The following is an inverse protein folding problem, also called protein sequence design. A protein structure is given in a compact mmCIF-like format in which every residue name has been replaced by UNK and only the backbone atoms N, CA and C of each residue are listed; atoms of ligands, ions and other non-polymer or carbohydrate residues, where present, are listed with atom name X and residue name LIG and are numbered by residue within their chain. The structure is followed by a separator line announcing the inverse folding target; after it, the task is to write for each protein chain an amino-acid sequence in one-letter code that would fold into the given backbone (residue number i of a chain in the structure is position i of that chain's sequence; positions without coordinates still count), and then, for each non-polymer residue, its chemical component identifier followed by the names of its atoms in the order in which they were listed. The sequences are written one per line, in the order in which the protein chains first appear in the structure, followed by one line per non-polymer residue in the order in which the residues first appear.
data_IF_972549605970
#
_entry.id   IF_972549605970
#
_cell.length_a   1.000
_cell.length_b   1.000
_cell.length_c   1.000
_cell.angle_alpha   90.00
_cell.angle_beta   90.00
_cell.angle_gamma   90.00
#
_symmetry.space_group_name_H-M   'P 1'
#
loop_
_entity.id
_entity.type
_entity.pdbx_description
1 polymer ?
#
# COMPACT_ATOMS: atom_id res chain seq x y z
N UNK A 1 6.50 -2.54 35.78
CA UNK A 1 5.94 -3.28 35.47
C UNK A 1 4.63 -3.09 34.06
N UNK A 2 4.96 -1.93 33.85
CA UNK A 2 4.04 -0.99 32.64
C UNK A 2 4.74 -1.00 31.69
N UNK A 3 5.69 -1.77 31.17
CA UNK A 3 5.93 -1.74 29.77
C UNK A 3 5.65 -3.16 29.17
N UNK A 4 5.70 -4.25 29.72
CA UNK A 4 4.79 -5.27 29.33
C UNK A 4 3.57 -5.26 29.24
N UNK A 5 3.04 -4.02 29.42
CA UNK A 5 1.17 -4.08 28.83
C UNK A 5 0.82 -3.63 27.71
N UNK A 6 1.82 -2.22 27.54
CA UNK A 6 2.34 -1.71 26.16
C UNK A 6 2.45 -2.96 24.41
N UNK A 7 3.44 -3.32 25.21
CA UNK A 7 3.91 -4.33 24.16
C UNK A 7 2.71 -5.65 23.62
N UNK A 8 1.67 -6.32 24.63
CA UNK A 8 1.42 -7.20 24.43
C UNK A 8 -0.08 -6.25 24.01
N UNK A 9 -1.05 -5.11 24.43
CA UNK A 9 -2.08 -4.51 23.85
C UNK A 9 -1.78 -3.73 22.42
N UNK A 10 -0.45 -3.21 22.22
CA UNK A 10 -0.14 -3.14 20.49
C UNK A 10 0.01 -4.38 19.70
N UNK A 11 0.40 -5.58 20.31
CA UNK A 11 0.45 -6.59 18.77
C UNK A 11 -1.13 -7.27 19.01
N UNK A 12 -2.17 -7.11 20.08
CA UNK A 12 -3.83 -7.55 19.94
C UNK A 12 -4.35 -6.20 18.89
N UNK A 13 -3.70 -4.97 18.84
CA UNK A 13 -4.92 -3.96 18.85
C UNK A 13 -4.20 -3.82 16.77
N UNK A 14 -2.77 -4.21 16.45
CA UNK A 14 -2.78 -4.68 15.42
C UNK A 14 -2.85 -5.34 14.30
N UNK A 15 -2.99 -6.78 15.53
CA UNK A 15 -3.84 -7.84 14.27
C UNK A 15 -5.47 -7.52 13.27
N UNK A 16 -5.94 -6.50 13.34
CA UNK A 16 -7.10 -5.96 12.25
C UNK A 16 -6.52 -6.04 11.53
N UNK A 17 -6.02 -6.79 10.52
CA UNK A 17 -5.82 -6.12 9.23
C UNK A 17 -7.47 -6.35 8.42
N UNK A 18 -7.47 -5.20 7.96
CA UNK A 18 -9.08 -5.28 6.96
C UNK A 18 -8.74 -5.45 6.09
N UNK A 19 -8.85 -7.13 5.44
CA UNK A 19 -8.77 -7.27 3.90
C UNK A 19 -10.08 -8.02 3.74
N UNK A 20 -10.60 -7.30 2.74
CA UNK A 20 -12.00 -7.40 2.42
C UNK A 20 -12.36 -6.38 1.45
N UNK A 21 -13.35 -5.11 1.18
CA UNK A 21 -14.33 -4.73 0.85
C UNK A 21 -13.49 -4.45 -0.47
N UNK A 22 -12.27 -3.73 -0.77
CA UNK A 22 -11.99 -2.93 -1.91
C UNK A 22 -12.12 -3.53 -3.14
N UNK A 23 -11.91 -4.92 -3.31
CA UNK A 23 -12.39 -6.15 -4.73
C UNK A 23 -13.82 -5.71 -4.91
N UNK A 24 -14.45 -6.04 -3.54
CA UNK A 24 -15.99 -6.29 -3.61
C UNK A 24 -16.30 -4.92 -4.09
N UNK A 25 -16.15 -3.73 -3.99
CA UNK A 25 -16.34 -2.45 -4.33
C UNK A 25 -16.45 -2.18 -5.51
N UNK A 26 -15.10 -2.76 -6.05
CA UNK A 26 -14.50 -3.11 -7.16
C UNK A 26 -15.29 -3.32 -8.56
N UNK A 27 -15.75 -4.57 -7.74
CA UNK A 27 -16.35 -5.37 -9.26
C UNK A 27 -17.95 -4.72 -9.07
N UNK A 28 -18.34 -4.50 -7.93
CA UNK A 28 -20.03 -3.98 -7.85
C UNK A 28 -19.64 -2.85 -8.66
N UNK A 29 -19.08 -1.63 -7.89
CA UNK A 29 -18.88 -0.26 -9.09
C UNK A 29 -18.48 -0.80 -10.34
N UNK A 30 -17.66 -1.71 -10.76
CA UNK A 30 -17.23 -1.67 -12.18
C UNK A 30 -19.16 -2.48 -12.82
N UNK A 31 -19.19 -3.01 -12.49
CA UNK A 31 -21.12 -3.52 -12.72
C UNK A 31 -22.05 -2.63 -13.08
N UNK A 32 -21.75 -1.39 -11.97
CA UNK A 32 -22.90 -0.22 -11.95
C UNK A 32 -22.68 0.59 -13.16
N UNK A 33 -21.41 1.10 -12.89
CA UNK A 33 -21.07 2.11 -14.09
C UNK A 33 -20.08 1.86 -15.02
N UNK A 34 -20.39 0.74 -15.77
CA UNK A 34 -19.49 0.15 -17.23
C UNK A 34 -19.61 1.55 -18.05
N UNK A 35 -18.38 1.51 -18.62
CA UNK A 35 -18.20 2.31 -19.89
C UNK A 35 -17.67 3.96 -18.63
N UNK A 36 -17.82 3.73 -17.90
CA UNK A 36 -18.08 5.44 -17.02
C UNK A 36 -16.66 5.50 -15.68
N UNK A 37 -15.37 5.14 -16.20
CA UNK A 37 -14.51 5.48 -15.59
C UNK A 37 -14.39 6.56 -14.00
N UNK A 38 -14.71 7.34 -14.51
CA UNK A 38 -14.33 8.29 -13.57
C UNK A 38 -15.88 8.24 -12.52
N UNK A 39 -17.25 7.59 -13.02
CA UNK A 39 -18.00 7.48 -12.03
C UNK A 39 -17.60 5.83 -11.25
N UNK A 40 -17.16 5.15 -11.34
CA UNK A 40 -16.41 3.94 -11.11
C UNK A 40 -15.30 4.53 -10.01
N UNK A 41 -14.44 5.46 -10.14
CA UNK A 41 -13.33 6.11 -8.67
C UNK A 41 -14.08 6.74 -7.85
N UNK A 42 -14.89 7.29 -8.33
CA UNK A 42 -16.22 7.80 -7.30
C UNK A 42 -16.45 6.48 -6.05
N UNK A 43 -17.06 5.81 -6.09
CA UNK A 43 -17.47 4.95 -5.87
C UNK A 43 -17.18 3.76 -5.15
N UNK A 44 -15.53 4.05 -5.80
CA UNK A 44 -14.49 3.06 -5.00
C UNK A 44 -13.39 4.02 -4.37
N UNK A 45 -13.61 5.01 -4.48
CA UNK A 45 -12.88 6.10 -2.74
C UNK A 45 -14.16 6.20 -1.92
N UNK A 46 -15.11 6.56 -2.42
CA UNK A 46 -16.23 6.78 -0.83
C UNK A 46 -16.49 5.53 -0.43
N UNK A 47 -16.49 4.67 -1.15
CA UNK A 47 -17.12 3.10 -0.64
C UNK A 47 -15.52 2.70 0.20
N UNK A 48 -14.58 2.76 -0.49
CA UNK A 48 -13.22 2.20 0.63
C UNK A 48 -12.71 3.14 1.09
N UNK A 49 -12.39 4.18 1.05
CA UNK A 49 -11.61 5.27 1.93
C UNK A 49 -12.93 5.29 3.60
N UNK A 50 -14.06 5.52 2.97
CA UNK A 50 -15.04 6.00 4.11
C UNK A 50 -15.37 4.64 5.38
N UNK A 51 -14.88 3.39 4.69
CA UNK A 51 -14.87 2.21 5.44
C UNK A 51 -13.40 1.82 6.21
N UNK A 52 -12.30 2.46 5.65
CA UNK A 52 -11.01 2.68 6.07
C UNK A 52 -10.72 3.90 7.67
N UNK A 53 -11.10 4.67 6.63
CA UNK A 53 -11.88 5.82 7.77
C UNK A 53 -12.16 5.43 9.21
N UNK A 54 -12.95 5.13 9.08
CA UNK A 54 -13.90 4.38 10.07
C UNK A 54 -13.48 3.38 11.37
N UNK A 55 -12.84 2.21 10.16
CA UNK A 55 -11.81 1.72 11.29
C UNK A 55 -11.36 1.77 12.01
N UNK A 56 -9.83 2.91 11.16
CA UNK A 56 -9.07 3.30 12.01
C UNK A 56 -9.92 4.32 13.19
N UNK A 57 -10.98 4.78 12.80
CA UNK A 57 -11.73 5.56 13.91
C UNK A 57 -11.97 4.94 15.12
N UNK A 58 -12.66 3.71 15.29
CA UNK A 58 -13.03 2.56 15.82
C UNK A 58 -11.66 2.16 16.72
N UNK A 59 -10.63 1.82 15.74
CA UNK A 59 -9.19 1.36 16.63
C UNK A 59 -8.66 2.43 17.34
N UNK A 60 -8.70 3.88 17.28
CA UNK A 60 -8.42 4.40 17.85
C UNK A 60 -9.19 4.90 19.20
N UNK A 61 -10.45 4.64 18.82
CA UNK A 61 -11.74 4.84 20.40
C UNK A 61 -11.17 3.72 21.27
N UNK A 62 -10.64 2.47 20.59
CA UNK A 62 -10.33 1.47 21.41
C UNK A 62 -8.72 1.59 21.93
N UNK A 63 -8.21 2.13 21.53
CA UNK A 63 -6.70 2.36 22.35
C UNK A 63 -6.91 3.62 23.62
N UNK A 64 -7.74 4.31 23.27
CA UNK A 64 -8.12 5.70 23.92
C UNK A 64 -8.98 5.11 25.21
N UNK A 65 -9.81 4.24 24.75
CA UNK A 65 -10.52 3.16 25.96
C UNK A 65 -9.50 2.81 27.08
N UNK A 66 -8.59 1.85 26.54
CA UNK A 66 -7.34 1.32 27.47
C UNK A 66 -6.68 2.99 28.15
N UNK A 67 -6.58 3.54 27.30
CA UNK A 67 -5.50 4.89 28.13
C UNK A 67 -6.52 5.96 29.03
N UNK A 68 -7.84 5.35 29.08
CA UNK A 68 -9.10 5.94 29.95
C UNK A 68 -8.77 7.38 29.36
N UNK A 69 -9.16 8.13 28.45
CA UNK A 69 -9.55 9.21 27.96
C UNK A 69 -11.13 9.22 27.42
N UNK A 70 -11.54 10.46 28.01
CA UNK A 70 -13.34 10.63 27.52
C UNK A 70 -13.24 10.67 25.88
N UNK A 71 -14.56 9.73 25.03
CA UNK A 71 -14.56 9.38 24.20
C UNK A 71 -15.05 11.13 23.34
N UNK A 72 -15.72 12.09 23.77
CA UNK A 72 -16.04 13.22 23.55
C UNK A 72 -14.86 14.22 23.11
N UNK A 73 -13.74 14.34 24.36
CA UNK A 73 -12.63 14.71 23.19
C UNK A 73 -11.75 14.04 22.36
N UNK A 74 -11.65 12.74 22.44
CA UNK A 74 -11.33 11.88 21.36
C UNK A 74 -12.14 12.59 19.90
N UNK A 75 -12.99 12.22 19.94
CA UNK A 75 -13.74 12.43 18.71
C UNK A 75 -13.55 13.97 18.19
N UNK A 76 -13.60 14.70 18.80
CA UNK A 76 -13.40 15.98 18.41
C UNK A 76 -12.31 16.64 17.85
N UNK A 77 -10.71 15.99 18.53
CA UNK A 77 -9.33 16.02 18.22
C UNK A 77 -9.58 15.20 16.51
N UNK A 78 -10.01 13.96 16.42
CA UNK A 78 -9.48 13.17 15.12
C UNK A 78 -10.44 14.55 14.68
N UNK A 79 -11.86 14.81 14.29
CA UNK A 79 -12.27 14.85 13.38
C UNK A 79 -11.46 16.32 13.05
N UNK A 80 -11.32 17.46 14.08
CA UNK A 80 -10.29 18.30 13.72
C UNK A 80 -9.08 18.17 12.83
N UNK A 81 -8.71 17.28 13.45
CA UNK A 81 -7.41 16.77 12.87
C UNK A 81 -6.95 16.08 11.80
N UNK A 82 -8.53 15.37 11.51
CA UNK A 82 -8.66 15.54 9.71
C UNK A 82 -8.93 16.15 8.57
N UNK A 83 -9.63 17.57 9.56
CA UNK A 83 -9.81 18.64 8.38
C UNK A 83 -8.70 19.51 8.00
N UNK A 84 -8.12 19.60 9.23
CA UNK A 84 -6.10 20.41 9.14
C UNK A 84 -5.70 19.53 8.01
N UNK A 85 -5.44 18.17 8.04
CA UNK A 85 -5.00 17.37 7.31
C UNK A 85 -5.86 17.21 5.85
N UNK A 86 -6.70 16.86 5.90
CA UNK A 86 -7.14 17.08 4.03
C UNK A 86 -7.36 18.72 3.86
N UNK A 87 -7.44 19.61 4.65
CA UNK A 87 -6.85 21.25 3.47
C UNK A 87 -5.58 21.61 3.67
N UNK A 88 -4.65 20.62 4.42
CA UNK A 88 -3.53 20.82 3.59
C UNK A 88 -3.30 19.93 3.27
N UNK A 89 -3.10 19.05 2.97
CA UNK A 89 -3.07 17.61 1.28
C UNK A 89 -3.52 18.32 0.55
N UNK A 90 -4.82 18.87 0.19
CA UNK A 90 -5.74 19.62 -0.96
C UNK A 90 -4.61 20.70 -1.27
N UNK A 91 -4.32 21.65 -0.12
CA UNK A 91 -3.55 22.84 -0.41
C UNK A 91 -2.17 22.38 -1.38
N UNK A 92 -1.43 21.43 -0.35
CA UNK A 92 0.11 20.71 -1.20
C UNK A 92 -0.30 20.40 -2.91
N UNK A 93 -1.03 19.10 -2.73
CA UNK A 93 -1.30 18.90 -3.92
C UNK A 93 -1.98 19.52 -4.93
N UNK A 94 -2.31 20.67 -4.64
CA UNK A 94 -2.84 21.56 -5.71
C UNK A 94 -1.41 22.69 -6.26
N UNK A 95 -0.35 22.66 -5.27
CA UNK A 95 0.51 23.61 -5.39
C UNK A 95 1.46 22.90 -6.32
N UNK A 96 1.82 21.75 -6.03
CA UNK A 96 2.36 20.70 -7.01
C UNK A 96 2.08 20.38 -8.05
N UNK A 97 0.68 20.44 -8.67
CA UNK A 97 0.24 20.51 -9.62
C UNK A 97 0.11 21.57 -10.73
N UNK A 98 0.43 22.88 -10.28
CA UNK A 98 0.34 23.86 -10.48
C UNK A 98 2.09 24.70 -10.79
N UNK A 99 2.73 24.26 -9.93
CA UNK A 99 3.80 24.55 -9.93
C UNK A 99 5.21 24.02 -10.73
N UNK A 100 4.51 22.52 -11.04
CA UNK A 100 5.51 21.45 -11.42
C UNK A 100 4.86 21.17 -13.03
N UNK A 101 5.61 21.57 -14.13
CA UNK A 101 4.99 21.08 -15.58
C UNK A 101 5.36 19.71 -15.25
N UNK A 102 4.40 19.30 -16.45
CA UNK A 102 4.37 17.23 -17.08
C UNK A 102 4.65 16.55 -15.88
N UNK A 103 3.94 17.17 -14.42
CA UNK A 103 3.76 16.17 -13.30
C UNK A 103 3.06 14.82 -14.09
N UNK A 104 3.46 13.37 -13.42
CA UNK A 104 3.11 12.54 -13.74
C UNK A 104 3.51 11.45 -15.17
N UNK A 105 4.32 12.71 -15.83
CA UNK A 105 4.47 12.17 -17.23
C UNK A 105 5.87 11.90 -17.45
N UNK A 106 5.81 10.19 -17.39
CA UNK A 106 7.69 10.06 -17.30
C UNK A 106 8.79 10.65 -18.48
N UNK A 107 7.70 10.78 -19.82
CA UNK A 107 8.73 10.63 -20.60
C UNK A 107 8.90 12.48 -21.00
N UNK A 108 8.48 13.00 -20.64
CA UNK A 108 8.55 14.63 -20.46
C UNK A 108 9.27 15.05 -19.25
N UNK A 109 9.49 14.36 -17.87
CA UNK A 109 10.28 14.54 -17.24
C UNK A 109 11.69 14.89 -17.24
N UNK A 110 12.67 15.48 -16.63
CA UNK A 110 14.18 15.09 -16.32
C UNK A 110 14.23 13.80 -16.03
N UNK A 111 15.53 13.24 -16.64
CA UNK A 111 15.74 11.72 -16.00
C UNK A 111 16.13 11.69 -14.28
N UNK A 112 15.79 11.30 -13.86
CA UNK A 112 15.82 10.88 -11.94
C UNK A 112 14.10 11.60 -11.37
N UNK A 113 13.67 12.65 -12.03
CA UNK A 113 12.84 12.90 -11.22
C UNK A 113 11.98 12.59 -10.16
N UNK A 114 11.57 12.53 -9.54
CA UNK A 114 10.21 11.87 -8.40
C UNK A 114 9.23 12.28 -8.61
N UNK A 115 8.97 12.66 -9.56
CA UNK A 115 7.33 13.41 -10.10
C UNK A 115 6.92 12.16 -11.01
N UNK A 116 6.78 10.62 -10.61
CA UNK A 116 6.16 9.78 -11.49
C UNK A 116 5.50 9.38 -11.20
N UNK A 117 4.90 9.69 -9.96
CA UNK A 117 3.33 9.28 -9.49
C UNK A 117 2.77 8.08 -9.90
N UNK A 118 3.39 6.97 -9.35
CA UNK A 118 3.39 5.62 -9.53
C UNK A 118 1.88 4.86 -8.52
N UNK A 119 1.40 5.33 -8.07
CA UNK A 119 -0.16 4.92 -6.94
C UNK A 119 -0.89 5.63 -7.85
N UNK A 120 -0.93 6.94 -8.25
CA UNK A 120 -1.98 7.37 -8.94
C UNK A 120 -1.95 6.56 -10.29
N UNK A 121 -0.93 6.53 -11.19
CA UNK A 121 -1.02 5.86 -12.49
C UNK A 121 -1.91 4.31 -12.53
N UNK A 122 -0.82 3.56 -11.30
CA UNK A 122 -1.96 2.25 -11.52
C UNK A 122 -3.40 2.08 -11.00
N UNK A 123 -3.98 3.32 -9.82
CA UNK A 123 -5.11 3.29 -9.45
C UNK A 123 -5.79 3.76 -10.42
N UNK A 124 -5.63 4.60 -11.24
CA UNK A 124 -6.06 5.25 -12.92
C UNK A 124 -6.32 3.67 -13.62
N UNK A 125 -5.01 3.13 -13.95
CA UNK A 125 -5.20 1.23 -14.80
C UNK A 125 -6.90 0.62 -14.41
N UNK A 126 -6.31 0.92 -12.70
CA UNK A 126 -7.35 -0.23 -12.25
C UNK A 126 -8.63 0.56 -12.33
N UNK A 127 -9.33 1.53 -12.43
CA UNK A 127 -10.39 2.13 -12.80
C UNK A 127 -10.32 2.14 -14.71
N UNK A 128 -9.71 1.98 -15.65
CA UNK A 128 -9.91 1.71 -16.57
C UNK A 128 -10.18 0.17 -16.63
N UNK A 129 -9.50 -0.69 -15.94
CA UNK A 129 -9.93 -2.27 -16.55
C UNK A 129 -10.91 -2.36 -15.74
N UNK A 130 -11.40 -2.10 -14.78
CA UNK A 130 -12.65 -2.29 -13.90
C UNK A 130 -13.88 -1.57 -14.27
N UNK A 131 -13.64 -0.32 -14.42
CA UNK A 131 -14.59 0.88 -14.96
C UNK A 131 -14.98 0.84 -16.60
N UNK A 132 -14.17 1.16 -17.19
CA UNK A 132 -14.33 1.41 -18.50
C UNK A 132 -14.62 0.02 -19.49
N UNK A 133 -13.35 -0.90 -19.48
CA UNK A 133 -13.54 -2.33 -19.79
C UNK A 133 -14.86 -3.41 -19.29
N UNK A 134 -14.56 -3.27 -17.50
CA UNK A 134 -15.63 -3.64 -16.88
C UNK A 134 -15.51 -5.25 -16.41
N UNK A 135 -15.77 -5.56 -15.55
CA UNK A 135 -15.42 -7.24 -15.07
C UNK A 135 -15.87 -8.44 -16.12
N UNK A 136 -17.27 -7.84 -16.49
CA UNK A 136 -17.57 -8.99 -17.41
C UNK A 136 -16.83 -8.84 -18.88
N UNK A 137 -15.81 -8.34 -19.54
CA UNK A 137 -15.30 -8.42 -20.43
C UNK A 137 -13.83 -8.98 -20.12
N UNK A 138 -13.29 -8.80 -19.14
CA UNK A 138 -12.16 -9.25 -18.88
C UNK A 138 -12.19 -10.64 -18.02
N UNK A 139 -12.99 -10.60 -16.74
CA UNK A 139 -12.99 -11.80 -16.67
C UNK A 139 -14.10 -13.08 -16.53
N UNK A 140 -15.55 -12.36 -17.27
CA UNK A 140 -16.26 -13.70 -17.56
C UNK A 140 -16.16 -14.35 -18.79
N UNK A 141 -16.38 -15.45 -18.92
CA UNK A 141 -16.13 -17.28 -19.43
C UNK A 141 -15.01 -16.88 -20.97
N UNK A 142 -15.84 -15.98 -21.65
CA UNK A 142 -14.79 -15.25 -22.61
C UNK A 142 -13.82 -14.23 -22.85
N UNK A 143 -13.42 -13.91 -21.60
CA UNK A 143 -12.26 -12.88 -20.99
C UNK A 143 -11.00 -13.66 -21.07
N UNK A 144 -9.78 -12.34 -21.86
CA UNK A 144 -9.16 -12.57 -21.94
C UNK A 144 -7.72 -13.47 -20.24
N UNK A 145 -8.49 -12.95 -19.36
CA UNK A 145 -8.18 -13.05 -17.83
C UNK A 145 -8.97 -14.32 -17.06
N UNK A 146 -10.15 -15.20 -17.71
CA UNK A 146 -10.98 -15.40 -16.86
C UNK A 146 -10.33 -16.55 -15.95
N UNK A 147 -9.18 -16.86 -16.50
CA UNK A 147 -8.35 -17.62 -15.20
C UNK A 147 -7.97 -17.13 -13.90
N UNK A 148 -8.02 -15.82 -13.68
CA UNK A 148 -7.63 -14.98 -12.70
C UNK A 148 -8.52 -14.76 -11.69
N UNK A 149 -10.21 -15.72 -11.93
CA UNK A 149 -11.13 -15.79 -10.97
C UNK A 149 -10.60 -16.89 -9.82
N UNK A 150 -10.24 -18.07 -10.63
CA UNK A 150 -9.60 -19.28 -9.87
C UNK A 150 -8.63 -18.60 -8.56
N UNK A 151 -7.76 -17.58 -8.67
CA UNK A 151 -7.15 -17.14 -7.57
C UNK A 151 -8.38 -16.68 -6.61
N UNK A 152 -9.76 -16.50 -6.69
CA UNK A 152 -10.79 -16.44 -5.79
C UNK A 152 -11.02 -17.19 -4.87
N UNK A 153 -10.97 -18.29 -5.34
CA UNK A 153 -11.48 -19.92 -5.32
C UNK A 153 -10.21 -20.53 -4.40
N UNK A 154 -8.91 -19.99 -4.52
CA UNK A 154 -7.92 -20.39 -3.90
C UNK A 154 -7.60 -19.57 -2.71
N UNK A 155 -7.89 -18.64 -2.71
CA UNK A 155 -8.08 -17.49 -1.74
C UNK A 155 -8.97 -18.14 -0.77
N UNK A 156 -10.19 -18.11 -1.24
CA UNK A 156 -11.08 -19.02 0.18
C UNK A 156 -11.17 -20.26 0.13
N UNK A 157 -10.62 -21.17 -0.23
CA UNK A 157 -10.02 -22.06 -0.21
C UNK A 157 -8.72 -22.57 1.27
N UNK A 158 -7.95 -21.56 0.65
CA UNK A 158 -6.22 -21.64 1.37
C UNK A 158 -6.42 -21.92 3.22
N UNK A 159 -7.09 -20.69 3.35
CA UNK A 159 -7.70 -20.55 5.18
C UNK A 159 -8.26 -21.48 5.65
N UNK A 160 -9.30 -22.22 4.67
CA UNK A 160 -10.11 -23.81 5.14
C UNK A 160 -9.23 -24.55 5.00
N UNK A 161 -8.10 -24.78 4.08
CA UNK A 161 -7.30 -25.58 3.92
C UNK A 161 -6.22 -25.90 5.23
N UNK A 162 -5.85 -24.55 5.62
CA UNK A 162 -5.12 -24.66 7.04
C UNK A 162 -5.97 -24.87 8.47
N UNK A 163 -7.21 -24.45 8.35
CA UNK A 163 -7.66 -25.28 9.08
C UNK A 163 -7.84 -26.78 9.35
N UNK A 164 -8.27 -26.97 8.25
CA UNK A 164 -7.89 -28.73 8.07
C UNK A 164 -6.89 -29.48 8.93
N UNK A 165 -5.53 -28.91 7.90
CA UNK A 165 -4.40 -29.48 8.81
C UNK A 165 -4.09 -29.04 10.04
N UNK A 166 -4.28 -27.99 10.81
CA UNK A 166 -4.05 -27.76 11.96
C UNK A 166 -5.13 -28.78 12.55
N UNK A 167 -5.98 -29.34 12.45
CA UNK A 167 -7.16 -30.15 13.29
C UNK A 167 -6.63 -31.50 13.09
N UNK A 168 -5.67 -32.01 11.45
CA UNK A 168 -5.40 -33.48 11.73
C UNK A 168 -4.31 -33.41 12.32
N UNK A 169 -3.42 -32.74 12.27
CA UNK A 169 -2.28 -32.62 12.88
C UNK A 169 -1.90 -31.56 14.04
N UNK A 170 -2.45 -31.90 15.54
CA UNK A 170 -2.21 -30.85 16.60
C UNK A 170 -1.22 -30.60 17.40
N UNK A 171 0.06 -32.23 16.74
CA UNK A 171 1.22 -31.68 17.23
C UNK A 171 2.16 -30.70 16.52
N UNK A 172 1.43 -30.42 15.56
CA UNK A 172 2.23 -29.50 14.69
C UNK A 172 1.91 -27.62 15.06
N UNK A 173 2.48 -26.98 16.14
CA UNK A 173 1.81 -25.90 16.77
C UNK A 173 2.69 -24.71 15.41
N UNK A 174 3.41 -24.94 14.67
CA UNK A 174 3.65 -24.36 13.73
C UNK A 174 2.78 -23.77 12.77
N UNK A 175 1.52 -24.79 12.43
CA UNK A 175 0.75 -24.51 11.80
C UNK A 175 -0.33 -23.66 11.83
N UNK A 176 -0.77 -23.45 13.53
CA UNK A 176 -1.12 -22.94 13.84
C UNK A 176 -1.22 -21.29 13.62
N UNK A 177 0.57 -20.64 13.67
CA UNK A 177 1.38 -19.89 13.33
C UNK A 177 0.53 -19.25 11.97
N UNK A 178 0.55 -19.71 11.32
CA UNK A 178 0.58 -19.49 9.41
C UNK A 178 -0.93 -18.67 9.48
N UNK A 179 -0.99 -17.21 8.96
CA UNK A 179 -1.53 -16.98 8.57
C UNK A 179 -1.69 -16.41 7.19
N UNK A 180 -2.67 -17.18 6.84
CA UNK A 180 -2.42 -16.86 5.02
C UNK A 180 -3.27 -15.48 4.41
N UNK A 181 -3.90 -14.91 5.01
CA UNK A 181 -4.71 -13.85 4.75
C UNK A 181 -3.34 -12.65 5.21
N UNK A 182 -2.53 -12.92 5.85
CA UNK A 182 -1.60 -11.91 6.05
C UNK A 182 -0.73 -11.91 4.86
N UNK A 183 0.14 -13.17 4.28
CA UNK A 183 0.68 -13.68 3.75
C UNK A 183 0.17 -12.68 2.44
N UNK A 184 -0.65 -13.42 1.65
CA UNK A 184 -1.79 -12.95 0.40
C UNK A 184 -1.75 -11.37 -0.13
N UNK A 185 -2.07 -10.77 1.77
CA UNK A 185 -2.00 -8.74 1.87
C UNK A 185 -1.13 -8.20 1.39
N UNK A 186 -0.03 -9.19 1.47
CA UNK A 186 1.45 -8.40 1.71
C UNK A 186 1.83 -8.50 0.00
N UNK A 187 1.27 -9.34 -0.41
CA UNK A 187 1.55 -8.89 -2.43
C UNK A 187 1.07 -7.72 -3.15
N UNK A 188 -0.40 -7.28 -2.39
CA UNK A 188 -0.87 -5.96 -2.63
C UNK A 188 -0.36 -4.52 -2.84
N UNK A 189 0.83 -4.40 -2.26
CA UNK A 189 1.79 -3.36 -2.55
C UNK A 189 2.69 -3.51 -3.47
N UNK A 190 2.70 -4.54 -4.31
CA UNK A 190 3.61 -5.10 -5.14
C UNK A 190 3.47 -4.01 -6.60
N UNK A 191 2.49 -3.50 -7.15
CA UNK A 191 2.53 -3.10 -8.32
C UNK A 191 2.98 -2.00 -8.45
N UNK A 192 3.01 -1.17 -7.23
CA UNK A 192 3.51 0.71 -7.36
C UNK A 192 4.92 0.51 -6.65
N UNK A 193 5.41 -0.39 -6.13
CA UNK A 193 6.50 -0.70 -5.27
C UNK A 193 7.62 -1.63 -6.41
N UNK A 194 9.37 -0.74 -6.78
CA UNK A 194 10.09 -1.29 -7.11
C UNK A 194 10.43 -2.77 -6.42
N UNK A 195 11.12 -3.93 -7.11
CA UNK A 195 11.24 -4.93 -6.79
C UNK A 195 12.41 -4.91 -5.61
N UNK A 196 13.10 -3.86 -6.00
CA UNK A 196 14.26 -3.67 -4.27
C UNK A 196 13.67 -3.06 -3.03
N UNK A 197 12.43 -2.19 -3.28
CA UNK A 197 11.51 -2.34 -1.96
C UNK A 197 11.39 -3.41 -1.42
N UNK A 198 10.70 -4.26 -1.96
CA UNK A 198 10.44 -5.08 -1.50
C UNK A 198 11.25 -6.51 -0.84
N UNK A 199 12.39 -6.49 -1.32
CA UNK A 199 13.45 -7.29 -1.06
C UNK A 199 14.24 -6.73 0.74
N UNK A 200 14.42 -5.48 0.42
CA UNK A 200 14.80 -4.85 1.60
C UNK A 200 13.19 -4.24 2.82
N UNK A 201 12.33 -4.58 2.21
CA UNK A 201 11.67 -4.94 3.04
C UNK A 201 11.63 -6.03 3.77
N UNK A 202 11.60 -6.86 3.19
CA UNK A 202 11.95 -8.76 3.78
C UNK A 202 12.76 -8.82 4.72
N UNK A 203 14.27 -8.12 4.02
CA UNK A 203 15.35 -8.15 4.82
C UNK A 203 15.60 -7.82 6.42
N UNK A 204 15.11 -6.35 6.24
CA UNK A 204 15.00 -5.55 7.26
C UNK A 204 13.82 -6.43 8.29
N UNK A 205 12.79 -6.53 7.70
CA UNK A 205 11.52 -7.57 8.49
C UNK A 205 12.42 -8.58 9.16
N UNK A 206 13.05 -9.53 8.32
CA UNK A 206 13.97 -10.85 8.65
C UNK A 206 15.02 -10.24 10.04
N UNK A 207 15.51 -8.95 9.58
CA UNK A 207 16.68 -8.85 11.00
C UNK A 207 16.05 -8.40 12.31
N UNK A 208 14.80 -7.58 12.35
CA UNK A 208 15.15 -6.97 13.23
C UNK A 208 13.48 -7.99 14.16
N UNK A 209 12.75 -8.90 12.90
CA UNK A 209 11.68 -9.72 13.81
C UNK A 209 12.19 -11.23 13.92
N UNK A 210 13.47 -11.58 13.38
CA UNK A 210 14.06 -12.65 13.87
C UNK A 210 14.89 -12.84 14.34
N UNK A 211 16.09 -11.98 13.93
CA UNK A 211 17.33 -11.86 14.63
C UNK A 211 17.72 -11.17 15.73
N UNK A 212 16.91 -9.59 15.86
CA UNK A 212 17.24 -9.24 17.05
C UNK A 212 15.81 -9.12 17.98
N UNK A 213 14.81 -10.11 17.24
CA UNK A 213 14.32 -10.47 18.44
C UNK A 213 14.36 -11.75 19.23
N UNK A 214 15.59 -12.89 18.50
CA UNK A 214 16.08 -14.43 19.49
C UNK A 214 17.28 -13.74 19.80
N UNK A 215 18.10 -12.53 19.81
CA UNK A 215 18.93 -12.15 20.70
C UNK A 215 19.07 -11.28 21.80
N UNK A 216 17.77 -10.64 21.52
CA UNK A 216 17.59 -9.24 22.37
C UNK A 216 16.40 -8.82 22.55
N UNK A 217 15.70 -9.77 23.26
CA UNK A 217 14.06 -9.78 23.40
C UNK A 217 13.68 -8.45 24.14
N UNK A 218 14.19 -8.22 25.56
CA UNK A 218 14.15 -6.84 26.23
C UNK A 218 14.01 -5.67 25.39
N UNK A 219 15.08 -5.46 24.44
CA UNK A 219 15.28 -4.50 24.05
C UNK A 219 14.35 -4.05 22.81
N UNK A 220 14.38 -5.81 22.02
CA UNK A 220 13.26 -5.61 20.95
C UNK A 220 11.64 -5.29 21.54
N UNK A 221 11.21 -5.67 22.61
CA UNK A 221 9.55 -5.44 23.52
C UNK A 221 9.96 -3.84 23.45
N UNK A 222 10.50 -3.04 24.10
CA UNK A 222 10.66 -1.43 24.47
C UNK A 222 10.83 -0.53 23.23
N UNK A 223 11.58 -1.08 22.28
CA UNK A 223 12.35 -0.06 21.77
C UNK A 223 11.88 -0.13 19.99
N UNK A 224 11.59 -1.32 20.18
CA UNK A 224 11.59 -1.99 18.03
C UNK A 224 10.44 -0.61 17.55
N UNK A 225 9.18 -0.39 18.24
CA UNK A 225 8.08 -0.04 17.99
C UNK A 225 8.49 1.78 18.08
N UNK A 226 8.96 1.86 18.59
CA UNK A 226 9.26 3.76 18.77
C UNK A 226 10.62 3.83 17.64
N UNK A 227 11.62 3.05 17.21
CA UNK A 227 12.64 3.08 16.21
C UNK A 227 12.04 3.13 15.12
N UNK A 228 10.89 2.42 14.85
CA UNK A 228 10.14 2.10 13.26
C UNK A 228 9.81 3.75 12.95
N UNK A 229 8.52 3.75 14.39
CA UNK A 229 7.76 5.18 14.00
C UNK A 229 9.19 6.47 13.78
N UNK A 230 9.95 6.86 14.50
CA UNK A 230 10.79 7.45 14.19
C UNK A 230 11.89 7.56 13.35
N UNK A 231 11.83 6.06 11.99
CA UNK A 231 12.30 6.04 11.04
C UNK A 231 11.12 6.60 10.12
N UNK A 232 10.35 6.23 9.56
CA UNK A 232 9.21 7.43 9.57
C UNK A 232 8.92 8.47 9.38
N UNK A 233 8.96 9.10 10.72
CA UNK A 233 8.80 10.16 11.29
C UNK A 233 10.27 10.87 10.34
N UNK A 234 11.18 10.58 10.63
CA UNK A 234 12.32 10.75 10.10
C UNK A 234 12.45 11.14 8.63
N UNK A 235 11.82 9.69 7.71
CA UNK A 235 12.22 9.95 6.19
C UNK A 235 11.02 10.86 5.94
N UNK A 236 9.91 11.30 6.83
CA UNK A 236 9.06 12.73 6.01
C UNK A 236 9.62 13.34 5.97
N UNK A 237 10.07 13.97 7.03
CA UNK A 237 10.91 15.33 7.43
C UNK A 237 12.15 15.61 6.63
N UNK A 238 12.66 14.58 6.28
CA UNK A 238 14.09 14.51 5.44
C UNK A 238 13.09 14.76 4.04
N UNK A 239 11.79 14.20 3.37
CA UNK A 239 11.35 14.24 2.39
C UNK A 239 10.81 15.51 1.96
N UNK A 240 10.14 16.20 2.98
CA UNK A 240 10.12 17.57 2.71
C UNK A 240 10.97 18.46 2.96
N UNK A 241 12.10 18.34 3.64
CA UNK A 241 13.53 18.94 3.42
C UNK A 241 14.09 19.28 2.40
N UNK A 242 14.17 18.30 1.73
CA UNK A 242 14.69 17.57 0.30
C UNK A 242 13.89 18.26 -0.87
N UNK A 243 12.47 17.80 -0.46
CA UNK A 243 11.47 18.41 -1.52
C UNK A 243 11.45 20.06 -1.79
N UNK A 244 11.51 20.68 -0.40
CA UNK A 244 11.36 22.39 -0.02
C UNK A 244 13.02 22.84 0.00
N UNK A 245 14.09 22.37 0.32
CA UNK A 245 15.10 23.04 -0.06
C UNK A 245 15.94 23.13 -1.48
N UNK A 246 15.85 21.64 -2.09
CA UNK A 246 16.33 21.08 -2.81
C UNK A 246 15.85 21.09 -4.44
N UNK A 247 14.85 20.61 -4.36
CA UNK A 247 14.18 20.14 -5.59
C UNK A 247 13.22 21.11 -6.08
N UNK A 248 12.67 21.86 -5.18
CA UNK A 248 11.47 22.96 -5.82
C UNK A 248 12.45 24.23 -5.77
N UNK A 249 13.69 24.98 -5.69
CA UNK A 249 14.62 25.95 -5.62
C UNK A 249 15.27 25.39 -6.42
N UNK A 250 16.25 24.76 -6.39
CA UNK A 250 17.34 24.73 -7.34
C UNK A 250 16.79 23.44 -9.17
N UNK A 251 15.81 22.79 -8.38
CA UNK A 251 15.40 21.59 -9.59
C UNK A 251 16.62 20.80 -9.92
N UNK A 252 17.16 20.52 -8.50
CA UNK A 252 18.54 19.34 -8.55
C UNK A 252 17.94 18.25 -8.12
N UNK A 253 17.60 17.05 -9.01
CA UNK A 253 16.47 16.03 -8.76
C UNK A 253 17.69 14.90 -7.78
N UNK A 254 19.06 15.07 -7.46
CA UNK A 254 19.61 14.03 -6.19
C UNK A 254 21.36 14.05 -7.17
N UNK A 255 22.29 13.75 -6.45
CA UNK A 255 23.30 13.49 -6.64
C UNK A 255 23.26 12.54 -8.02
N UNK A 256 24.17 12.41 -8.82
CA UNK A 256 24.04 11.26 -9.91
C UNK A 256 24.76 9.96 -8.84
N UNK A 257 24.04 9.23 -8.75
CA UNK A 257 24.84 8.08 -7.88
C UNK A 257 23.92 6.50 -8.54
N UNK A 258 24.70 5.26 -8.26
CA UNK A 258 24.18 4.11 -8.89
C UNK A 258 22.70 3.98 -8.14
N UNK A 259 22.04 4.68 -7.31
CA UNK A 259 21.06 4.63 -6.96
C UNK A 259 20.27 5.71 -6.61
N UNK A 260 20.11 6.72 -7.90
CA UNK A 260 19.38 7.54 -7.77
C UNK A 260 18.80 7.19 -9.58
N UNK A 261 18.92 6.53 -9.99
CA UNK A 261 18.01 6.14 -11.26
C UNK A 261 16.84 5.65 -10.75
N UNK A 262 15.81 6.56 -10.37
CA UNK A 262 14.23 6.02 -9.93
C UNK A 262 13.65 4.98 -11.20
N UNK A 263 14.15 4.32 -11.67
CA UNK A 263 13.88 3.17 -12.34
C UNK A 263 14.53 1.84 -11.35
N UNK A 264 13.55 0.70 -12.20
CA UNK A 264 14.69 0.08 -11.82
C UNK A 264 15.52 -0.15 -12.56
N UNK A 265 16.86 -0.65 -12.09
CA UNK A 265 18.50 -0.48 -12.86
C UNK A 265 18.17 -1.50 -14.20
N UNK A 266 17.21 -1.63 -14.62
CA UNK A 266 17.20 -2.57 -15.84
C UNK A 266 16.18 -1.64 -16.69
N UNK A 267 16.44 -0.94 -17.71
CA UNK A 267 15.82 0.03 -18.92
C UNK A 267 15.07 -0.66 -19.14
N UNK A 268 15.05 -2.08 -19.64
CA UNK A 268 14.05 -2.78 -20.27
C UNK A 268 13.37 -3.05 -19.26
N UNK A 269 12.97 -3.18 -18.07
CA UNK A 269 11.79 -3.24 -16.96
C UNK A 269 10.38 -2.44 -17.51
N UNK A 270 10.74 -1.65 -18.17
CA UNK A 270 9.74 -0.99 -18.50
C UNK A 270 8.71 -1.07 -20.21
N UNK A 271 9.70 -2.06 -20.99
CA UNK A 271 9.15 -2.10 -22.09
C UNK A 271 8.06 -2.90 -21.91
N UNK A 272 7.63 -3.19 -22.78
CA UNK A 272 5.77 -3.99 -23.24
C UNK A 272 6.71 -5.45 -23.68
N UNK A 273 6.22 -6.42 -23.29
CA UNK A 273 6.52 -7.68 -23.32
C UNK A 273 5.25 -8.32 -24.44
N UNK A 274 4.67 -7.94 -24.66
CA UNK A 274 3.11 -8.35 -25.34
C UNK A 274 3.66 -8.09 -26.99
N UNK A 275 3.31 -9.21 -28.01
CA UNK A 275 3.52 -9.25 -29.00
C UNK A 275 2.62 -8.48 -29.98
N UNK A 276 3.68 -7.34 -30.84
CA UNK A 276 2.86 -6.70 -31.67
C UNK A 276 3.02 -5.10 -31.25
N UNK A 277 3.37 -5.04 -29.48
CA UNK A 277 3.67 -3.39 -28.92
C UNK A 277 4.87 -3.12 -29.55
N UNK A 278 5.22 -2.13 -30.62
CA UNK A 278 6.47 -1.20 -30.68
C UNK A 278 6.60 0.32 -29.43
N UNK A 279 7.20 -0.19 -28.71
CA UNK A 279 7.37 1.24 -28.38
C UNK A 279 9.04 1.85 -28.76
N UNK A 280 9.14 2.74 -28.78
CA UNK A 280 11.05 3.44 -29.36
C UNK A 280 11.62 3.14 -28.03
N UNK A 281 12.85 2.18 -28.43
CA UNK A 281 14.28 2.28 -27.26
C UNK A 281 13.60 0.72 -26.74
N UNK A 282 12.64 -0.23 -26.93
CA UNK A 282 12.42 -1.39 -26.82
C UNK A 282 12.34 -2.85 -27.56
N UNK A 283 12.79 -3.55 -27.35
CA UNK A 283 13.10 -5.01 -27.94
C UNK A 283 11.42 -5.17 -28.12
N UNK A 284 11.34 -5.53 -29.65
CA UNK A 284 9.83 -5.80 -30.29
C UNK A 284 10.28 -7.75 -30.35
N UNK A 285 9.16 -8.15 -29.68
CA UNK A 285 8.83 -9.90 -29.52
C UNK A 285 8.24 -9.59 -30.45
N UNK A 286 8.77 -10.47 -31.98
CA UNK A 286 7.62 -11.68 -32.48
C UNK A 286 6.76 -12.44 -32.36
#
# INVERSE_FOLDING_TARGET
MEGQFGASSSTHIKNKQYVGPDSIIEIIGGYLYHGRPLAKMTFGLYGSMGINQAILFISDFKLCHYMKIPPRSMFLVQVVGTLISGTTQFFVQWYLLTSIKNICEPDKLPKGSPWTCPFERLRFMDNVIWGLVGPAQVFFPSGQYSKLFIGFVIGAMAPVLIWFMARRFPDKHWIKLINIPLILTGTKGMPPATTVNFWSWFFVGFLFNYVVYRRYKGWWAKYNYVLSNALDAGCAFMALLVTGAIQLPSGVYGINWWGLDAGDHCPLASCPTAPGVVVDGCPVFT
#
